data_IF_830121530442
#
_entry.id   IF_830121530442
#
_cell.length_a   1.000
_cell.length_b   1.000
_cell.length_c   1.000
_cell.angle_alpha   90.00
_cell.angle_beta   90.00
_cell.angle_gamma   90.00
#
_symmetry.space_group_name_H-M   'P 1'
#
loop_
_entity.id
_entity.type
_entity.pdbx_description
1 polymer ?
2 polymer ?
3 non-polymer ?
4 non-polymer ?
5 non-polymer ?
6 water ?
#
# COMPACT_ATOMS: atom_id res chain seq x y z
N UNK A 1 10.86 -25.01 13.18
CA UNK A 1 10.70 -23.85 12.28
C UNK A 1 10.05 -24.29 10.97
N UNK A 2 9.20 -23.43 10.40
CA UNK A 2 8.51 -23.75 9.16
C UNK A 2 9.37 -23.49 7.93
N UNK A 3 10.35 -22.56 7.96
CA UNK A 3 11.28 -22.42 6.86
C UNK A 3 12.43 -23.41 7.04
N UNK A 4 12.77 -24.16 5.97
CA UNK A 4 13.91 -25.07 6.07
C UNK A 4 15.19 -24.26 6.14
N UNK A 5 15.27 -23.14 5.40
CA UNK A 5 16.39 -22.22 5.47
C UNK A 5 15.88 -20.78 5.33
N UNK A 6 16.67 -19.81 5.86
CA UNK A 6 16.30 -18.40 5.91
C UNK A 6 16.76 -17.70 4.63
N UNK A 7 16.22 -18.16 3.51
CA UNK A 7 16.53 -17.59 2.20
C UNK A 7 15.24 -17.57 1.39
N UNK A 8 15.36 -17.06 0.16
CA UNK A 8 14.25 -16.89 -0.76
C UNK A 8 13.81 -18.24 -1.30
N UNK A 9 14.79 -19.13 -1.56
CA UNK A 9 14.54 -20.52 -1.87
C UNK A 9 13.74 -21.16 -0.76
N UNK A 10 14.14 -20.91 0.49
CA UNK A 10 13.43 -21.46 1.64
C UNK A 10 11.98 -20.97 1.68
N UNK A 11 11.77 -19.68 1.38
CA UNK A 11 10.43 -19.11 1.41
C UNK A 11 9.64 -19.71 0.24
N UNK A 12 10.26 -19.82 -0.93
CA UNK A 12 9.59 -20.35 -2.10
C UNK A 12 9.12 -21.79 -1.87
N UNK A 13 10.01 -22.62 -1.32
CA UNK A 13 9.68 -23.98 -0.91
C UNK A 13 8.48 -23.98 0.03
N UNK A 14 8.52 -23.15 1.07
CA UNK A 14 7.44 -23.11 2.03
C UNK A 14 6.11 -22.71 1.37
N UNK A 15 6.18 -21.81 0.38
CA UNK A 15 4.98 -21.34 -0.29
C UNK A 15 4.32 -22.45 -1.11
N UNK A 16 5.12 -23.38 -1.64
CA UNK A 16 4.60 -24.43 -2.50
C UNK A 16 4.21 -25.66 -1.70
N UNK A 17 4.58 -25.69 -0.42
CA UNK A 17 4.12 -26.70 0.52
C UNK A 17 2.66 -26.49 0.94
N UNK A 18 2.05 -27.61 1.39
CA UNK A 18 0.67 -27.67 1.82
C UNK A 18 0.44 -26.77 3.03
N UNK A 19 1.53 -26.48 3.76
CA UNK A 19 1.44 -25.67 4.97
C UNK A 19 1.07 -24.23 4.62
N UNK A 20 1.40 -23.76 3.42
CA UNK A 20 1.18 -22.36 3.13
C UNK A 20 -0.03 -22.15 2.22
N UNK A 21 -1.08 -21.56 2.79
CA UNK A 21 -2.36 -21.43 2.12
C UNK A 21 -2.85 -19.98 2.13
N UNK A 22 -2.51 -19.23 3.19
CA UNK A 22 -3.07 -17.90 3.43
C UNK A 22 -1.94 -16.90 3.61
N UNK A 23 -1.82 -15.99 2.63
CA UNK A 23 -0.73 -15.05 2.56
C UNK A 23 -1.29 -13.64 2.79
N UNK A 24 -0.66 -12.91 3.72
CA UNK A 24 -0.93 -11.49 3.88
C UNK A 24 0.26 -10.71 3.34
N UNK A 25 -0.06 -9.76 2.47
CA UNK A 25 0.89 -8.81 1.97
C UNK A 25 0.72 -7.51 2.73
N UNK A 26 1.84 -6.96 3.17
CA UNK A 26 1.92 -5.61 3.72
C UNK A 26 2.77 -4.79 2.76
N UNK A 27 2.20 -3.73 2.19
CA UNK A 27 2.91 -2.99 1.15
C UNK A 27 2.91 -1.48 1.42
N UNK A 28 3.94 -0.81 0.87
CA UNK A 28 4.11 0.63 1.00
C UNK A 28 4.61 1.27 -0.30
N UNK A 29 5.20 2.46 -0.17
CA UNK A 29 5.52 3.33 -1.30
C UNK A 29 6.52 2.69 -2.28
N UNK A 30 7.38 1.80 -1.77
CA UNK A 30 8.44 1.22 -2.57
C UNK A 30 7.92 0.25 -3.63
N UNK A 31 6.64 -0.17 -3.56
CA UNK A 31 6.02 -1.00 -4.61
C UNK A 31 5.44 -0.13 -5.74
N UNK A 32 5.41 1.20 -5.58
CA UNK A 32 4.86 2.04 -6.63
C UNK A 32 5.88 3.04 -7.19
N UNK A 33 7.11 3.08 -6.67
CA UNK A 33 8.10 4.04 -7.13
C UNK A 33 8.48 3.76 -8.59
N UNK A 34 8.50 2.49 -9.00
CA UNK A 34 8.89 2.18 -10.37
C UNK A 34 7.77 2.54 -11.35
N UNK A 35 6.56 2.80 -10.83
CA UNK A 35 5.47 3.30 -11.66
C UNK A 35 5.49 4.82 -11.71
N UNK A 36 6.57 5.43 -11.20
CA UNK A 36 6.78 6.87 -11.23
C UNK A 36 5.89 7.61 -10.24
N UNK A 37 5.54 6.95 -9.13
CA UNK A 37 4.74 7.56 -8.08
C UNK A 37 5.64 7.70 -6.87
N UNK A 38 5.87 8.94 -6.38
CA UNK A 38 6.79 9.15 -5.28
C UNK A 38 6.22 8.79 -3.91
N UNK A 39 7.15 8.57 -2.99
CA UNK A 39 6.83 8.35 -1.59
C UNK A 39 6.39 9.70 -1.02
N UNK A 40 5.11 9.76 -0.62
CA UNK A 40 4.57 10.98 -0.03
C UNK A 40 4.93 11.05 1.46
N UNK A 41 5.81 10.16 1.96
CA UNK A 41 6.36 10.24 3.32
C UNK A 41 7.87 10.48 3.32
N UNK A 42 8.52 10.57 2.15
CA UNK A 42 9.96 10.77 2.08
C UNK A 42 10.26 12.20 1.62
N UNK A 43 11.54 12.59 1.40
CA UNK A 43 11.89 13.92 0.92
C UNK A 43 11.67 14.13 -0.58
N UNK A 44 10.42 13.89 -1.03
CA UNK A 44 9.92 14.45 -2.27
C UNK A 44 9.35 15.83 -1.95
N UNK A 45 8.53 16.41 -2.86
CA UNK A 45 7.87 17.72 -2.76
C UNK A 45 8.57 18.67 -3.71
N UNK A 49 7.34 21.87 0.96
CA UNK A 49 8.66 22.52 0.73
C UNK A 49 8.48 23.89 0.08
N UNK A 50 7.93 23.92 -1.14
CA UNK A 50 7.65 25.18 -1.80
C UNK A 50 6.13 25.34 -1.95
N UNK A 51 5.46 25.44 -0.79
CA UNK A 51 4.03 25.66 -0.70
C UNK A 51 3.75 27.11 -0.32
N UNK A 52 4.76 27.98 -0.44
CA UNK A 52 4.59 29.39 -0.13
C UNK A 52 3.33 29.90 -0.82
N UNK A 53 3.08 29.34 -2.03
CA UNK A 53 1.98 29.72 -2.90
C UNK A 53 0.63 29.74 -2.18
N UNK A 54 0.39 28.77 -1.29
CA UNK A 54 -0.95 28.45 -0.82
C UNK A 54 -1.32 29.18 0.48
N UNK A 55 -0.39 29.93 1.07
CA UNK A 55 -0.70 30.85 2.16
C UNK A 55 -1.20 30.10 3.39
N UNK A 56 -0.60 28.91 3.63
CA UNK A 56 -1.00 27.96 4.66
C UNK A 56 -0.60 28.44 6.05
N UNK A 57 -1.43 28.19 7.11
CA UNK A 57 -1.03 28.51 8.48
C UNK A 57 0.26 27.82 8.94
N UNK A 58 0.41 26.56 8.53
CA UNK A 58 1.59 25.75 8.81
C UNK A 58 1.73 24.75 7.66
N UNK A 59 2.95 24.25 7.35
CA UNK A 59 3.19 23.42 6.17
C UNK A 59 2.18 22.30 5.92
N UNK A 60 1.90 21.50 6.96
CA UNK A 60 1.20 20.24 6.77
C UNK A 60 -0.32 20.43 6.82
N UNK A 61 -0.77 21.70 6.81
CA UNK A 61 -2.18 22.02 6.72
C UNK A 61 -2.78 21.56 5.37
N UNK A 62 -1.93 21.36 4.33
CA UNK A 62 -2.41 20.94 3.02
C UNK A 62 -3.09 19.57 3.08
N UNK A 63 -2.71 18.72 4.06
CA UNK A 63 -3.23 17.35 4.13
C UNK A 63 -4.02 17.13 5.43
N UNK A 64 -4.52 18.22 6.03
CA UNK A 64 -5.36 18.15 7.22
C UNK A 64 -6.81 18.44 6.82
N UNK A 65 -7.74 17.77 7.51
CA UNK A 65 -9.09 17.61 7.02
C UNK A 65 -9.91 18.88 7.29
N UNK A 66 -9.67 19.53 8.45
CA UNK A 66 -10.40 20.72 8.85
C UNK A 66 -10.03 21.90 7.96
N UNK A 67 -8.72 22.05 7.76
CA UNK A 67 -8.17 23.00 6.82
C UNK A 67 -8.81 22.79 5.46
N UNK A 68 -8.77 21.54 4.97
CA UNK A 68 -9.15 21.17 3.62
C UNK A 68 -10.62 21.48 3.33
N UNK A 69 -11.51 21.13 4.27
CA UNK A 69 -12.94 21.36 4.06
C UNK A 69 -13.23 22.87 4.06
N UNK A 70 -12.31 23.67 4.63
CA UNK A 70 -12.43 25.11 4.66
C UNK A 70 -11.77 25.75 3.42
N UNK A 71 -10.63 25.20 2.99
CA UNK A 71 -9.88 25.71 1.86
C UNK A 71 -9.32 24.53 1.07
N UNK A 72 -10.11 23.90 0.17
CA UNK A 72 -9.69 22.72 -0.58
C UNK A 72 -8.81 22.98 -1.79
N UNK A 73 -8.79 24.24 -2.26
CA UNK A 73 -8.07 24.60 -3.48
C UNK A 73 -6.59 24.23 -3.39
N UNK A 74 -5.84 24.57 -2.30
CA UNK A 74 -4.45 24.11 -2.17
C UNK A 74 -4.28 22.62 -2.50
N UNK A 75 -4.99 21.74 -1.78
CA UNK A 75 -4.81 20.30 -1.94
C UNK A 75 -5.02 19.87 -3.40
N UNK A 76 -6.07 20.37 -4.05
CA UNK A 76 -6.38 19.95 -5.42
C UNK A 76 -5.37 20.49 -6.43
N UNK A 77 -4.83 21.68 -6.19
CA UNK A 77 -3.76 22.24 -7.02
C UNK A 77 -2.49 21.39 -6.88
N UNK A 78 -2.18 20.94 -5.66
CA UNK A 78 -1.03 20.11 -5.43
C UNK A 78 -1.26 18.71 -6.02
N UNK A 79 -2.50 18.23 -5.86
CA UNK A 79 -2.93 17.00 -6.50
C UNK A 79 -2.62 17.07 -8.00
N UNK A 80 -2.86 18.22 -8.62
CA UNK A 80 -2.60 18.37 -10.06
C UNK A 80 -1.11 18.20 -10.34
N UNK A 81 -0.26 18.83 -9.52
CA UNK A 81 1.19 18.76 -9.70
C UNK A 81 1.66 17.33 -9.55
N UNK A 82 1.03 16.58 -8.62
CA UNK A 82 1.50 15.27 -8.23
C UNK A 82 0.81 14.16 -9.01
N UNK A 83 -0.25 14.47 -9.76
CA UNK A 83 -1.08 13.47 -10.41
C UNK A 83 -0.24 12.70 -11.43
N UNK A 84 -0.11 11.35 -11.33
CA UNK A 84 0.64 10.59 -12.33
C UNK A 84 0.06 10.72 -13.74
N UNK A 85 0.95 10.78 -14.73
CA UNK A 85 0.52 10.85 -16.11
C UNK A 85 -0.23 9.59 -16.54
N UNK A 86 -0.06 8.50 -15.79
CA UNK A 86 -0.60 7.20 -16.14
C UNK A 86 -0.59 6.33 -14.88
N UNK A 87 -1.55 5.39 -14.78
CA UNK A 87 -1.63 4.46 -13.66
C UNK A 87 -1.28 3.05 -14.16
N UNK A 88 0.01 2.76 -14.19
CA UNK A 88 0.48 1.46 -14.64
C UNK A 88 1.07 0.73 -13.43
N UNK A 89 0.37 -0.31 -12.92
CA UNK A 89 0.89 -1.10 -11.81
C UNK A 89 2.20 -1.83 -12.17
N UNK A 90 2.99 -2.13 -11.14
CA UNK A 90 4.31 -2.71 -11.29
C UNK A 90 4.24 -4.23 -11.20
N UNK A 91 5.39 -4.87 -11.47
CA UNK A 91 5.58 -6.31 -11.28
C UNK A 91 5.10 -6.74 -9.89
N UNK A 92 5.43 -5.96 -8.86
CA UNK A 92 5.06 -6.28 -7.48
C UNK A 92 3.55 -6.32 -7.28
N UNK A 93 2.82 -5.34 -7.86
CA UNK A 93 1.36 -5.36 -7.83
C UNK A 93 0.83 -6.58 -8.58
N UNK A 94 1.40 -6.89 -9.75
CA UNK A 94 0.87 -8.01 -10.51
C UNK A 94 1.19 -9.36 -9.83
N UNK A 95 2.27 -9.37 -9.05
CA UNK A 95 2.63 -10.53 -8.24
C UNK A 95 1.50 -10.87 -7.27
N UNK A 96 0.96 -9.84 -6.62
CA UNK A 96 -0.14 -10.01 -5.70
C UNK A 96 -1.41 -10.50 -6.42
N UNK A 97 -1.60 -10.08 -7.68
CA UNK A 97 -2.70 -10.61 -8.48
C UNK A 97 -2.50 -12.10 -8.76
N UNK A 98 -1.25 -12.51 -9.01
CA UNK A 98 -0.92 -13.92 -9.15
C UNK A 98 -1.28 -14.68 -7.88
N UNK A 99 -0.97 -14.10 -6.70
CA UNK A 99 -1.31 -14.77 -5.45
C UNK A 99 -2.81 -14.98 -5.36
N UNK A 100 -3.56 -13.94 -5.73
CA UNK A 100 -5.01 -14.03 -5.71
C UNK A 100 -5.49 -15.11 -6.67
N UNK A 101 -4.89 -15.19 -7.88
CA UNK A 101 -5.34 -16.14 -8.87
C UNK A 101 -5.08 -17.58 -8.43
N UNK A 102 -4.00 -17.75 -7.65
CA UNK A 102 -3.57 -19.06 -7.21
C UNK A 102 -4.24 -19.44 -5.90
N UNK A 103 -5.14 -18.59 -5.40
CA UNK A 103 -5.89 -18.91 -4.18
C UNK A 103 -5.10 -18.68 -2.89
N UNK A 104 -4.01 -17.91 -2.93
CA UNK A 104 -3.12 -17.76 -1.79
C UNK A 104 -3.33 -16.44 -1.04
N UNK A 105 -4.00 -15.47 -1.65
CA UNK A 105 -4.02 -14.14 -1.05
C UNK A 105 -5.16 -14.05 -0.05
N UNK A 106 -4.86 -13.95 1.25
CA UNK A 106 -5.88 -13.65 2.26
C UNK A 106 -6.20 -12.15 2.25
N UNK A 107 -5.17 -11.30 2.20
CA UNK A 107 -5.41 -9.87 2.24
C UNK A 107 -4.13 -9.13 1.87
N UNK A 108 -4.29 -7.98 1.20
CA UNK A 108 -3.24 -6.98 1.08
C UNK A 108 -3.60 -5.73 1.90
N UNK A 109 -2.76 -5.43 2.90
CA UNK A 109 -2.77 -4.18 3.63
C UNK A 109 -1.79 -3.23 2.96
N UNK A 110 -2.28 -2.08 2.47
CA UNK A 110 -1.44 -1.14 1.75
C UNK A 110 -1.48 0.20 2.48
N UNK A 111 -0.32 0.87 2.48
CA UNK A 111 -0.21 2.25 2.92
C UNK A 111 -0.48 3.21 1.78
N UNK A 112 -0.54 2.72 0.53
CA UNK A 112 -0.56 3.56 -0.67
C UNK A 112 -1.98 3.94 -1.05
N UNK A 113 -2.10 5.08 -1.74
CA UNK A 113 -3.40 5.67 -2.08
C UNK A 113 -3.56 5.73 -3.59
N UNK A 114 -2.61 5.17 -4.34
CA UNK A 114 -2.49 5.38 -5.79
C UNK A 114 -3.40 4.48 -6.62
N UNK A 115 -4.14 3.53 -6.01
CA UNK A 115 -5.12 2.66 -6.66
C UNK A 115 -4.50 1.53 -7.50
N UNK A 116 -3.18 1.42 -7.54
CA UNK A 116 -2.55 0.46 -8.45
C UNK A 116 -2.91 -1.00 -8.11
N UNK A 117 -3.12 -1.31 -6.82
CA UNK A 117 -3.61 -2.62 -6.40
C UNK A 117 -4.94 -2.97 -7.08
N UNK A 118 -5.88 -2.02 -7.08
CA UNK A 118 -7.17 -2.23 -7.73
C UNK A 118 -7.00 -2.39 -9.25
N UNK A 119 -6.18 -1.54 -9.87
CA UNK A 119 -5.98 -1.60 -11.30
C UNK A 119 -5.35 -2.95 -11.67
N UNK A 120 -4.50 -3.49 -10.78
CA UNK A 120 -3.83 -4.75 -11.03
C UNK A 120 -4.76 -5.94 -10.76
N UNK A 121 -5.97 -5.66 -10.25
CA UNK A 121 -7.02 -6.68 -10.18
C UNK A 121 -7.26 -7.26 -8.79
N UNK A 122 -6.72 -6.63 -7.76
CA UNK A 122 -7.18 -6.88 -6.41
C UNK A 122 -8.51 -6.15 -6.22
N UNK A 123 -9.48 -6.86 -5.61
CA UNK A 123 -10.81 -6.34 -5.34
C UNK A 123 -10.88 -5.70 -3.96
N UNK A 124 -11.94 -4.91 -3.72
CA UNK A 124 -12.20 -4.27 -2.43
C UNK A 124 -12.03 -5.24 -1.26
N UNK A 125 -12.56 -6.46 -1.43
CA UNK A 125 -12.54 -7.48 -0.39
C UNK A 125 -11.10 -7.91 -0.05
N UNK A 126 -10.20 -7.80 -1.03
CA UNK A 126 -8.83 -8.29 -0.86
C UNK A 126 -7.94 -7.26 -0.18
N UNK A 127 -8.45 -6.03 0.01
CA UNK A 127 -7.61 -4.88 0.30
C UNK A 127 -8.02 -4.24 1.62
N UNK A 128 -7.03 -3.78 2.38
CA UNK A 128 -7.22 -2.85 3.49
C UNK A 128 -6.36 -1.64 3.16
N UNK A 129 -6.99 -0.61 2.61
CA UNK A 129 -6.30 0.63 2.30
C UNK A 129 -6.19 1.44 3.60
N UNK A 130 -5.06 1.23 4.30
CA UNK A 130 -4.88 1.73 5.64
C UNK A 130 -5.00 3.26 5.68
N UNK A 131 -4.66 3.93 4.58
CA UNK A 131 -4.73 5.38 4.49
C UNK A 131 -5.71 5.86 3.42
N UNK A 132 -6.65 5.01 3.03
CA UNK A 132 -7.63 5.39 2.03
C UNK A 132 -7.09 5.21 0.60
N UNK A 133 -7.85 5.74 -0.37
CA UNK A 133 -7.46 5.64 -1.77
C UNK A 133 -8.09 6.75 -2.58
N UNK A 134 -7.47 7.04 -3.72
CA UNK A 134 -8.03 7.93 -4.74
C UNK A 134 -9.02 7.19 -5.65
N UNK A 135 -9.16 5.87 -5.48
CA UNK A 135 -9.94 5.09 -6.43
C UNK A 135 -11.43 5.49 -6.42
N UNK A 136 -11.94 5.78 -5.22
CA UNK A 136 -13.25 6.39 -5.07
C UNK A 136 -13.11 7.73 -4.34
N UNK A 137 -14.10 8.59 -4.58
CA UNK A 137 -14.31 9.84 -3.87
C UNK A 137 -15.77 9.90 -3.44
N UNK A 138 -16.06 10.62 -2.35
CA UNK A 138 -17.43 10.76 -1.89
C UNK A 138 -17.74 12.22 -1.58
N UNK A 139 -19.02 12.56 -1.74
CA UNK A 139 -19.57 13.86 -1.36
C UNK A 139 -19.40 14.03 0.15
N UNK A 140 -18.87 15.18 0.58
CA UNK A 140 -18.64 15.49 2.00
C UNK A 140 -19.94 15.61 2.77
N UNK A 141 -21.09 15.61 2.09
CA UNK A 141 -22.38 15.60 2.77
C UNK A 141 -22.74 14.16 3.15
N UNK A 142 -22.96 13.94 4.45
CA UNK A 142 -23.22 12.62 4.99
C UNK A 142 -24.56 12.11 4.48
N UNK A 143 -25.50 13.03 4.22
CA UNK A 143 -26.83 12.67 3.76
C UNK A 143 -26.81 12.21 2.31
N UNK A 144 -25.81 12.64 1.52
CA UNK A 144 -25.76 12.35 0.08
C UNK A 144 -24.69 11.32 -0.20
N UNK A 145 -23.46 11.60 0.25
CA UNK A 145 -22.36 10.66 0.19
C UNK A 145 -22.26 10.02 -1.21
N UNK A 146 -22.45 10.83 -2.26
CA UNK A 146 -22.41 10.35 -3.65
C UNK A 146 -21.00 9.95 -4.03
N UNK A 147 -20.84 8.74 -4.61
CA UNK A 147 -19.57 8.18 -5.04
C UNK A 147 -19.18 8.58 -6.46
N UNK A 148 -17.90 8.91 -6.65
CA UNK A 148 -17.39 9.29 -7.95
C UNK A 148 -16.15 8.45 -8.24
N UNK A 149 -15.98 7.93 -9.48
CA UNK A 149 -14.77 7.18 -9.83
C UNK A 149 -13.55 8.07 -9.96
N UNK A 150 -12.37 7.45 -10.09
CA UNK A 150 -11.14 8.22 -10.17
C UNK A 150 -11.12 9.02 -11.45
N UNK A 151 -11.63 8.45 -12.55
CA UNK A 151 -11.66 9.19 -13.81
C UNK A 151 -12.32 10.56 -13.60
N UNK A 152 -13.43 10.56 -12.85
CA UNK A 152 -14.21 11.77 -12.64
C UNK A 152 -13.38 12.75 -11.83
N UNK A 153 -12.72 12.26 -10.78
CA UNK A 153 -11.83 13.08 -9.95
C UNK A 153 -10.63 13.57 -10.77
N UNK A 154 -10.03 12.68 -11.58
CA UNK A 154 -8.95 13.09 -12.48
C UNK A 154 -9.33 14.37 -13.21
N UNK A 155 -10.44 14.28 -13.95
CA UNK A 155 -10.85 15.36 -14.84
C UNK A 155 -10.94 16.67 -14.05
N UNK A 156 -11.64 16.66 -12.90
CA UNK A 156 -11.84 17.89 -12.15
C UNK A 156 -10.49 18.47 -11.70
N UNK A 157 -9.52 17.60 -11.44
CA UNK A 157 -8.22 18.02 -10.95
C UNK A 157 -7.40 18.62 -12.10
N UNK A 158 -7.36 17.89 -13.24
CA UNK A 158 -6.57 18.28 -14.40
C UNK A 158 -7.23 19.43 -15.15
N UNK A 159 -8.46 19.80 -14.74
CA UNK A 159 -9.12 20.96 -15.31
C UNK A 159 -9.27 22.06 -14.26
N UNK A 160 -8.49 21.95 -13.17
CA UNK A 160 -8.41 22.95 -12.10
C UNK A 160 -9.77 23.53 -11.74
N UNK A 161 -10.82 22.68 -11.76
CA UNK A 161 -12.16 23.07 -11.34
C UNK A 161 -12.49 22.20 -10.12
N UNK A 162 -12.86 22.85 -9.01
CA UNK A 162 -13.01 22.15 -7.74
C UNK A 162 -14.11 21.09 -7.88
N UNK A 163 -13.95 19.87 -7.32
CA UNK A 163 -14.98 18.85 -7.45
C UNK A 163 -16.17 19.10 -6.53
N UNK A 164 -17.34 19.26 -7.15
CA UNK A 164 -18.58 19.45 -6.41
C UNK A 164 -19.56 18.37 -6.85
N UNK A 165 -20.43 17.96 -5.93
CA UNK A 165 -21.37 16.89 -6.20
C UNK A 165 -22.39 17.35 -7.25
N UNK A 166 -22.75 16.46 -8.17
CA UNK A 166 -23.74 16.75 -9.18
C UNK A 166 -25.13 16.79 -8.55
N UNK A 167 -25.33 16.00 -7.48
CA UNK A 167 -26.64 15.88 -6.87
C UNK A 167 -26.90 17.01 -5.88
N UNK A 168 -25.88 17.45 -5.11
CA UNK A 168 -26.14 18.41 -4.04
C UNK A 168 -25.11 19.55 -3.97
N UNK A 169 -24.10 19.51 -4.84
CA UNK A 169 -23.13 20.58 -5.03
C UNK A 169 -22.16 20.70 -3.85
N UNK A 170 -22.14 19.70 -2.96
CA UNK A 170 -21.13 19.63 -1.92
C UNK A 170 -19.76 19.37 -2.54
N UNK A 171 -18.71 19.67 -1.76
CA UNK A 171 -17.36 19.25 -2.06
C UNK A 171 -17.29 17.72 -2.11
N UNK A 172 -16.50 17.20 -3.05
CA UNK A 172 -16.24 15.76 -3.17
C UNK A 172 -14.78 15.54 -2.82
N UNK A 173 -14.51 14.73 -1.78
CA UNK A 173 -13.15 14.47 -1.33
C UNK A 173 -12.73 13.07 -1.76
N UNK A 174 -11.51 12.88 -2.31
CA UNK A 174 -10.97 11.54 -2.53
C UNK A 174 -10.99 10.74 -1.23
N UNK A 175 -11.18 9.42 -1.31
CA UNK A 175 -11.36 8.59 -0.13
C UNK A 175 -10.03 8.25 0.55
N UNK A 176 -9.09 9.21 0.60
CA UNK A 176 -7.83 9.05 1.34
C UNK A 176 -8.09 9.43 2.79
N UNK A 177 -7.17 9.08 3.69
CA UNK A 177 -7.23 9.51 5.08
C UNK A 177 -6.34 10.72 5.27
N UNK A 178 -6.93 11.93 5.26
CA UNK A 178 -6.22 13.16 5.59
C UNK A 178 -5.81 13.11 7.05
N UNK A 179 -4.87 13.99 7.44
CA UNK A 179 -4.51 14.13 8.83
C UNK A 179 -5.72 14.72 9.57
N UNK A 180 -6.04 14.11 10.72
CA UNK A 180 -7.16 14.56 11.55
C UNK A 180 -8.42 13.73 11.29
N UNK A 181 -8.38 12.87 10.25
CA UNK A 181 -9.43 11.89 10.03
C UNK A 181 -9.11 10.63 10.84
N UNK A 182 -10.18 9.88 11.15
CA UNK A 182 -10.06 8.58 11.80
C UNK A 182 -9.53 7.53 10.82
N UNK A 183 -8.54 6.74 11.25
CA UNK A 183 -8.08 5.55 10.53
C UNK A 183 -9.28 4.63 10.23
N UNK A 184 -9.34 3.94 9.06
CA UNK A 184 -10.53 3.19 8.72
C UNK A 184 -10.81 2.06 9.71
N UNK A 185 -12.09 1.87 10.05
CA UNK A 185 -12.48 0.90 11.05
C UNK A 185 -12.18 -0.50 10.55
N UNK A 186 -12.22 -0.66 9.22
CA UNK A 186 -11.87 -1.90 8.53
C UNK A 186 -10.45 -2.36 8.87
N UNK A 187 -9.52 -1.42 9.12
CA UNK A 187 -8.15 -1.76 9.44
C UNK A 187 -8.10 -2.63 10.71
N UNK A 188 -8.84 -2.22 11.74
CA UNK A 188 -8.75 -2.87 13.04
C UNK A 188 -9.62 -4.11 13.03
N UNK A 189 -10.75 -4.01 12.31
CA UNK A 189 -11.64 -5.14 12.11
C UNK A 189 -10.87 -6.29 11.47
N UNK A 190 -10.27 -6.00 10.31
CA UNK A 190 -9.65 -7.04 9.49
C UNK A 190 -8.44 -7.61 10.20
N UNK A 191 -7.68 -6.74 10.90
CA UNK A 191 -6.49 -7.16 11.62
C UNK A 191 -6.86 -8.21 12.69
N UNK A 192 -7.98 -7.99 13.39
CA UNK A 192 -8.44 -8.91 14.43
C UNK A 192 -8.66 -10.29 13.82
N UNK A 193 -9.18 -10.32 12.60
CA UNK A 193 -9.64 -11.57 12.02
C UNK A 193 -8.55 -12.27 11.20
N UNK A 194 -7.81 -11.47 10.44
CA UNK A 194 -6.88 -11.98 9.45
C UNK A 194 -5.67 -12.68 10.09
N UNK A 195 -5.18 -12.14 11.20
CA UNK A 195 -3.90 -12.60 11.75
C UNK A 195 -4.06 -13.92 12.49
N UNK A 196 -5.30 -14.41 12.60
CA UNK A 196 -5.59 -15.74 13.13
C UNK A 196 -5.42 -16.82 12.05
N UNK A 197 -5.25 -16.42 10.78
CA UNK A 197 -5.27 -17.36 9.67
C UNK A 197 -3.99 -17.32 8.85
N UNK A 198 -3.03 -16.45 9.19
CA UNK A 198 -1.98 -16.13 8.25
C UNK A 198 -0.91 -17.22 8.30
N UNK A 199 -0.44 -17.66 7.13
CA UNK A 199 0.63 -18.62 7.07
C UNK A 199 1.93 -17.99 6.58
N UNK A 200 1.83 -16.81 5.97
CA UNK A 200 3.01 -16.13 5.46
C UNK A 200 2.72 -14.64 5.38
N UNK A 201 3.69 -13.83 5.82
CA UNK A 201 3.65 -12.39 5.68
C UNK A 201 4.68 -11.97 4.64
N UNK A 202 4.18 -11.49 3.49
CA UNK A 202 4.99 -10.81 2.51
C UNK A 202 4.90 -9.33 2.81
N UNK A 203 6.05 -8.74 3.03
CA UNK A 203 6.24 -7.34 3.38
C UNK A 203 7.09 -6.70 2.28
N UNK A 204 6.49 -5.81 1.50
CA UNK A 204 7.19 -5.25 0.34
C UNK A 204 7.11 -3.72 0.32
N UNK A 205 8.25 -3.06 0.05
CA UNK A 205 8.24 -1.63 -0.25
C UNK A 205 7.83 -0.75 0.92
N UNK A 206 8.06 -1.19 2.16
CA UNK A 206 7.79 -0.37 3.32
C UNK A 206 8.97 -0.48 4.28
N UNK A 207 9.33 0.65 4.91
CA UNK A 207 10.35 0.73 5.94
C UNK A 207 9.69 0.61 7.31
N UNK A 208 8.37 0.45 7.33
CA UNK A 208 7.60 0.22 8.53
C UNK A 208 7.87 1.30 9.58
N UNK A 209 7.56 2.56 9.24
CA UNK A 209 7.82 3.71 10.10
C UNK A 209 6.53 4.37 10.56
N UNK A 210 5.46 4.25 9.76
CA UNK A 210 4.19 4.87 10.08
C UNK A 210 3.37 3.89 10.93
N UNK A 211 2.79 4.38 12.03
CA UNK A 211 1.91 3.57 12.85
C UNK A 211 0.46 3.98 12.55
N UNK A 212 -0.54 3.08 12.72
CA UNK A 212 -0.34 1.76 13.32
C UNK A 212 0.01 0.63 12.35
N UNK A 213 0.22 0.94 11.06
CA UNK A 213 0.52 -0.05 10.04
C UNK A 213 1.75 -0.87 10.42
N UNK A 214 2.78 -0.21 10.93
CA UNK A 214 4.02 -0.89 11.29
C UNK A 214 3.74 -2.02 12.28
N UNK A 215 2.78 -1.82 13.19
CA UNK A 215 2.52 -2.75 14.28
C UNK A 215 1.98 -4.08 13.76
N UNK A 216 1.56 -4.12 12.49
CA UNK A 216 0.97 -5.30 11.89
C UNK A 216 1.91 -6.50 11.93
N UNK A 217 3.23 -6.27 11.90
CA UNK A 217 4.18 -7.39 11.86
C UNK A 217 4.20 -8.11 13.20
N UNK A 218 3.91 -7.40 14.29
CA UNK A 218 3.83 -8.01 15.61
C UNK A 218 2.54 -8.83 15.75
N UNK A 219 1.60 -8.72 14.81
CA UNK A 219 0.34 -9.44 14.89
C UNK A 219 0.48 -10.86 14.34
N UNK A 220 1.56 -11.14 13.63
CA UNK A 220 1.73 -12.47 13.05
C UNK A 220 1.98 -13.47 14.17
N UNK A 221 1.45 -14.69 14.07
CA UNK A 221 1.87 -15.78 14.95
C UNK A 221 3.39 -15.96 14.90
N UNK A 222 3.96 -16.43 16.01
CA UNK A 222 5.41 -16.62 16.14
C UNK A 222 5.99 -17.55 15.07
N UNK A 223 5.26 -18.61 14.70
CA UNK A 223 5.68 -19.56 13.67
C UNK A 223 5.61 -18.98 12.25
N UNK A 224 4.82 -17.91 12.04
CA UNK A 224 4.54 -17.44 10.69
C UNK A 224 5.80 -16.86 10.05
N UNK A 225 6.29 -17.46 8.95
CA UNK A 225 7.42 -16.91 8.21
C UNK A 225 7.13 -15.50 7.68
N UNK A 226 8.15 -14.64 7.65
CA UNK A 226 7.97 -13.27 7.20
C UNK A 226 9.10 -12.89 6.23
N UNK A 227 8.72 -12.55 4.99
CA UNK A 227 9.69 -12.14 4.00
C UNK A 227 9.55 -10.64 3.71
N UNK A 228 10.68 -9.91 3.80
CA UNK A 228 10.78 -8.51 3.42
C UNK A 228 11.52 -8.40 2.09
N UNK A 229 10.84 -7.82 1.11
CA UNK A 229 11.44 -7.35 -0.12
C UNK A 229 11.46 -5.83 -0.05
N UNK A 230 12.67 -5.24 -0.12
CA UNK A 230 12.84 -3.82 0.12
C UNK A 230 14.29 -3.46 -0.21
N UNK A 231 14.47 -2.19 -0.57
CA UNK A 231 15.78 -1.58 -0.80
C UNK A 231 16.61 -1.53 0.48
N UNK A 232 15.96 -1.57 1.65
CA UNK A 232 16.64 -1.62 2.93
C UNK A 232 15.92 -2.56 3.88
N UNK A 233 16.69 -3.27 4.73
CA UNK A 233 16.18 -3.94 5.92
C UNK A 233 15.43 -2.94 6.80
N UNK A 234 14.39 -3.44 7.50
CA UNK A 234 13.45 -2.66 8.29
C UNK A 234 12.64 -3.61 9.18
N UNK A 235 12.00 -3.06 10.22
CA UNK A 235 11.05 -3.77 11.05
C UNK A 235 11.66 -4.29 12.36
N UNK A 236 13.00 -4.20 12.48
CA UNK A 236 13.72 -4.61 13.66
C UNK A 236 13.32 -3.76 14.87
N UNK A 237 13.47 -4.33 16.07
CA UNK A 237 13.36 -3.57 17.31
C UNK A 237 14.18 -2.29 17.21
N UNK A 238 13.67 -1.23 17.81
CA UNK A 238 14.31 0.06 17.71
C UNK A 238 14.62 0.55 19.13
N UNK A 239 15.89 0.48 19.60
CA UNK A 239 16.22 0.94 20.95
C UNK A 239 16.00 2.43 21.19
N UNK A 240 15.84 3.20 20.11
CA UNK A 240 15.59 4.62 20.31
C UNK A 240 14.12 4.84 20.68
N UNK A 241 13.31 3.78 20.57
CA UNK A 241 12.01 3.74 21.23
C UNK A 241 12.18 2.96 22.54
N UNK A 242 11.48 1.85 22.73
CA UNK A 242 11.62 1.02 23.91
C UNK A 242 12.93 0.24 23.93
N UNK A 243 12.98 -0.90 23.23
CA UNK A 243 14.20 -1.71 23.12
C UNK A 243 14.13 -2.54 21.82
N UNK A 248 5.00 -7.19 20.67
CA UNK A 248 6.27 -6.47 20.41
C UNK A 248 7.36 -7.43 19.95
N UNK A 249 7.22 -7.91 18.70
CA UNK A 249 8.13 -8.92 18.14
C UNK A 249 8.66 -8.47 16.78
N UNK A 250 9.73 -7.66 16.79
CA UNK A 250 10.28 -7.08 15.56
C UNK A 250 10.93 -8.14 14.68
N UNK A 251 11.34 -7.72 13.48
CA UNK A 251 12.01 -8.59 12.54
C UNK A 251 13.39 -8.97 13.10
N UNK A 252 13.69 -10.26 13.04
CA UNK A 252 15.02 -10.74 13.36
C UNK A 252 15.52 -11.59 12.20
N UNK A 253 16.37 -10.98 11.39
CA UNK A 253 16.94 -11.59 10.20
C UNK A 253 18.30 -12.22 10.46
N UNK A 254 19.18 -11.53 11.21
CA UNK A 254 20.62 -11.76 11.15
C UNK A 254 21.21 -12.25 12.48
N UNK A 255 20.41 -12.31 13.56
CA UNK A 255 20.90 -12.78 14.85
C UNK A 255 20.96 -14.32 14.87
N UNK A 256 21.58 -14.85 15.93
CA UNK A 256 21.71 -16.28 16.10
C UNK A 256 20.37 -16.88 16.52
N UNK A 257 19.40 -16.01 16.85
CA UNK A 257 18.07 -16.43 17.25
C UNK A 257 17.09 -16.34 16.09
N UNK A 258 17.55 -15.90 14.91
CA UNK A 258 16.70 -15.81 13.72
C UNK A 258 16.19 -17.19 13.33
N UNK A 259 14.87 -17.33 13.10
CA UNK A 259 14.32 -18.64 12.76
C UNK A 259 13.25 -18.54 11.66
N UNK A 260 12.81 -17.34 11.28
CA UNK A 260 11.63 -17.25 10.44
C UNK A 260 11.60 -16.03 9.52
N UNK A 261 12.52 -15.07 9.71
CA UNK A 261 12.49 -13.82 8.98
C UNK A 261 13.61 -13.79 7.95
N UNK A 262 13.26 -13.31 6.75
CA UNK A 262 14.15 -13.26 5.60
C UNK A 262 14.05 -11.89 4.93
N UNK A 263 15.21 -11.33 4.57
CA UNK A 263 15.32 -10.04 3.91
C UNK A 263 15.94 -10.23 2.55
N UNK A 264 15.24 -9.75 1.53
CA UNK A 264 15.78 -9.68 0.19
C UNK A 264 15.89 -8.20 -0.16
N UNK A 265 17.08 -7.80 -0.63
CA UNK A 265 17.43 -6.39 -0.74
C UNK A 265 17.60 -6.01 -2.20
N UNK A 266 16.81 -5.00 -2.62
CA UNK A 266 16.87 -4.46 -3.96
C UNK A 266 15.54 -3.81 -4.32
N UNK A 267 15.39 -3.46 -5.61
CA UNK A 267 14.12 -3.00 -6.15
C UNK A 267 13.07 -4.10 -5.91
N UNK A 268 11.90 -3.68 -5.46
CA UNK A 268 10.78 -4.59 -5.25
C UNK A 268 10.56 -5.43 -6.50
N UNK A 269 10.60 -4.76 -7.65
CA UNK A 269 10.36 -5.39 -8.94
C UNK A 269 11.29 -6.59 -9.06
N UNK A 270 12.58 -6.37 -8.77
CA UNK A 270 13.57 -7.43 -8.94
C UNK A 270 13.37 -8.49 -7.86
N UNK A 271 12.93 -8.11 -6.66
CA UNK A 271 12.65 -9.09 -5.62
C UNK A 271 11.54 -10.05 -6.01
N UNK A 272 10.41 -9.52 -6.49
CA UNK A 272 9.26 -10.35 -6.83
C UNK A 272 9.57 -11.22 -8.05
N UNK A 273 10.40 -10.72 -8.97
CA UNK A 273 10.81 -11.50 -10.12
C UNK A 273 11.62 -12.70 -9.65
N UNK A 274 12.49 -12.50 -8.67
CA UNK A 274 13.32 -13.57 -8.13
C UNK A 274 12.47 -14.58 -7.37
N UNK A 275 11.52 -14.12 -6.55
CA UNK A 275 10.63 -15.03 -5.87
C UNK A 275 9.81 -15.79 -6.92
N UNK A 276 9.32 -15.08 -7.95
CA UNK A 276 8.53 -15.72 -9.00
C UNK A 276 9.36 -16.78 -9.74
N UNK A 277 10.63 -16.48 -10.03
CA UNK A 277 11.46 -17.41 -10.77
C UNK A 277 11.59 -18.72 -9.99
N UNK A 278 11.67 -18.62 -8.65
CA UNK A 278 11.85 -19.79 -7.80
C UNK A 278 10.56 -20.60 -7.68
N UNK A 279 9.40 -19.95 -7.89
CA UNK A 279 8.10 -20.58 -7.72
C UNK A 279 7.60 -21.19 -9.02
N UNK A 280 8.22 -20.83 -10.16
CA UNK A 280 7.77 -21.30 -11.46
C UNK A 280 6.73 -20.37 -12.06
N UNK A 281 6.70 -19.11 -11.63
CA UNK A 281 5.65 -18.18 -12.03
C UNK A 281 6.19 -17.06 -12.92
N UNK A 282 7.49 -17.04 -13.24
CA UNK A 282 8.08 -15.89 -13.92
C UNK A 282 7.44 -15.67 -15.29
N UNK A 283 7.17 -16.74 -16.04
CA UNK A 283 6.54 -16.64 -17.34
C UNK A 283 5.11 -16.09 -17.20
N UNK A 284 4.34 -16.66 -16.26
CA UNK A 284 2.97 -16.25 -16.03
C UNK A 284 2.90 -14.78 -15.63
N UNK A 285 3.83 -14.36 -14.75
CA UNK A 285 3.97 -12.99 -14.29
C UNK A 285 4.37 -12.05 -15.42
N UNK A 286 5.35 -12.46 -16.23
CA UNK A 286 5.77 -11.67 -17.36
C UNK A 286 4.63 -11.47 -18.35
N UNK A 287 3.95 -12.57 -18.69
CA UNK A 287 2.85 -12.51 -19.64
C UNK A 287 1.73 -11.62 -19.12
N UNK A 288 1.48 -11.69 -17.81
CA UNK A 288 0.42 -10.93 -17.18
C UNK A 288 0.75 -9.43 -17.21
N UNK A 289 1.95 -9.04 -16.77
CA UNK A 289 2.37 -7.65 -16.78
C UNK A 289 2.30 -7.10 -18.21
N UNK A 290 2.88 -7.83 -19.17
CA UNK A 290 2.97 -7.30 -20.53
C UNK A 290 1.58 -7.07 -21.11
N UNK A 291 0.62 -7.98 -20.90
CA UNK A 291 -0.68 -7.79 -21.52
C UNK A 291 -1.47 -6.73 -20.77
N UNK A 292 -1.25 -6.63 -19.46
CA UNK A 292 -1.92 -5.59 -18.68
C UNK A 292 -1.38 -4.21 -19.01
N UNK A 293 -0.05 -4.10 -19.13
CA UNK A 293 0.61 -2.86 -19.50
C UNK A 293 0.17 -2.41 -20.89
N UNK A 294 0.19 -3.35 -21.84
CA UNK A 294 -0.20 -3.04 -23.21
C UNK A 294 -1.63 -2.53 -23.22
N UNK A 295 -2.49 -3.20 -22.44
CA UNK A 295 -3.89 -2.85 -22.33
C UNK A 295 -4.06 -1.41 -21.80
N UNK A 296 -3.25 -1.04 -20.81
CA UNK A 296 -3.32 0.29 -20.23
C UNK A 296 -2.74 1.30 -21.22
N UNK A 297 -1.60 0.95 -21.82
CA UNK A 297 -0.93 1.81 -22.80
C UNK A 297 -1.90 2.13 -23.92
N UNK A 298 -2.66 1.12 -24.31
CA UNK A 298 -3.63 1.23 -25.38
C UNK A 298 -4.81 2.13 -24.98
N UNK A 299 -5.11 2.25 -23.68
CA UNK A 299 -6.25 3.03 -23.21
C UNK A 299 -5.79 4.42 -22.73
N UNK A 300 -4.56 4.80 -23.15
CA UNK A 300 -3.81 5.95 -22.64
C UNK A 300 -3.50 5.76 -21.15
N UNK B 1 -9.07 5.57 16.15
CA UNK B 1 -8.06 6.67 16.30
C UNK B 1 -7.95 7.49 15.02
N UNK B 2 -7.17 8.59 15.11
CA UNK B 2 -7.07 9.58 14.05
C UNK B 2 -5.65 9.62 13.51
N UNK B 3 -5.55 10.06 12.24
CA UNK B 3 -4.29 10.10 11.54
C UNK B 3 -3.50 11.34 11.96
N UNK B 4 -2.37 11.12 12.65
CA UNK B 4 -1.52 12.20 13.13
C UNK B 4 -0.12 12.02 12.52
N UNK B 5 0.57 13.14 12.28
CA UNK B 5 1.91 13.12 11.70
C UNK B 5 2.92 13.06 12.85
N UNK B 6 2.75 13.95 13.84
CA UNK B 6 3.63 13.96 15.00
C UNK B 6 3.23 12.82 15.96
X LIG C 1 19.78 -10.48 -0.99
X LIG C 1 19.31 -9.32 -0.33
X LIG C 1 19.90 -10.27 -2.46
X LIG C 1 20.39 -8.98 -2.76
X LIG D 1 17.86 -13.16 7.15
X LIG D 1 17.46 -14.45 7.57
X LIG D 1 18.41 -13.11 5.80
X LIG D 1 17.55 -12.45 4.92
X LIG E 1 -23.76 15.16 -2.81
X LIG F 1 -1.75 9.82 4.58
X LIG F 1 -0.73 9.17 4.98
X LIG F 1 -1.96 10.08 3.10
X LIG F 1 -1.01 11.09 2.53
X LIG F 1 -1.56 11.81 1.30
X LIG F 1 -0.51 12.33 0.35
X LIG F 1 -0.97 13.45 -0.56
X LIG F 1 -1.87 13.03 -1.71
X LIG F 1 -1.22 13.13 -3.09
X LIG F 1 -2.17 13.47 -4.22
X LIG F 1 -1.74 12.97 -5.58
X LIG F 1 -2.55 11.82 -6.09
X LIG F 1 -1.85 10.94 -7.10
X LIG F 1 -2.02 9.45 -6.89
X LIG F 1 -3.40 8.93 -7.26
#
# INVERSE_FOLDING_TARGET
>A
RLLDELTLEGVARYMQSERCRRVICLVGAGISTSAGIPDFRSPSTGLYDNLEKYHLPYPEAIFEISYFKKHPEPFFALAKELYPGQFKPTICHYFMRLLKDKGLLLRCYTQNIDTLERIAGLEQEDLVEAHGTFYTSHCVSASCRHEYPLSWMKEKIFSEVTPKCEDCQSLVKPDIVFFGESLPARFFSCMQSDFLKVDLLLVMGTSLQVQPFASLISKAPLSTPRLLINKEKAGQSDPFLGMIMGLGGGMDFDSKKAYRDVAWLGECDQGCLALAELLGWKKELEDLVRREHASIDAQS
>B
PRKQLA
>C hetero
1 EDO C1 O1 C2 O2
>D hetero
1 EDO C1 O1 C2 O2
>E hetero
1 ZN ZN
>F hetero
1 MYR C1 O1 C2 C3 C4 C5 C6 C7 C8 C9 C10 C11 C12 C13 C14
#
